data_IF_329490521299
#
_entry.id   IF_329490521299
#
_cell.length_a   1.000
_cell.length_b   1.000
_cell.length_c   1.000
_cell.angle_alpha   90.00
_cell.angle_beta   90.00
_cell.angle_gamma   90.00
#
_symmetry.space_group_name_H-M   'P 1'
#
loop_
_entity.id
_entity.type
_entity.pdbx_description
1 polymer ?
#
# COMPACT_ATOMS: atom_id res chain seq x y z
N UNK A 1 -0.21 -19.56 27.64
CA UNK A 1 0.66 -19.07 27.44
C UNK A 1 1.40 -18.37 26.53
N UNK A 2 0.46 -18.56 24.97
CA UNK A 2 0.61 -17.81 23.63
C UNK A 2 0.50 -16.63 23.09
N UNK A 3 -0.63 -16.25 24.16
CA UNK A 3 -1.37 -15.27 23.97
C UNK A 3 -1.02 -14.08 24.88
N UNK A 4 0.01 -14.32 26.26
CA UNK A 4 0.77 -13.33 26.33
C UNK A 4 2.45 -13.69 26.27
N UNK A 5 3.04 -14.45 25.38
CA UNK A 5 4.38 -14.74 24.73
C UNK A 5 3.87 -13.35 23.43
N UNK A 6 2.91 -13.42 23.31
CA UNK A 6 2.70 -12.49 21.54
C UNK A 6 2.86 -11.23 22.18
N UNK A 7 2.16 -10.49 23.83
CA UNK A 7 1.78 -9.55 24.39
C UNK A 7 3.51 -8.96 24.52
N UNK A 8 4.39 -9.93 25.11
CA UNK A 8 5.75 -9.91 25.71
C UNK A 8 6.28 -9.40 24.82
N UNK A 9 6.14 -9.88 23.43
CA UNK A 9 7.09 -9.54 22.28
C UNK A 9 6.87 -8.70 21.53
N UNK A 10 5.23 -7.83 21.36
CA UNK A 10 5.34 -6.67 20.89
C UNK A 10 5.82 -5.24 22.18
N UNK A 11 5.12 -5.84 23.26
CA UNK A 11 6.09 -4.76 24.36
C UNK A 11 7.41 -4.59 23.94
N UNK A 12 8.28 -6.09 23.58
CA UNK A 12 9.72 -5.67 24.06
C UNK A 12 10.23 -4.82 22.45
N UNK A 13 9.72 -5.26 21.53
CA UNK A 13 9.81 -4.79 19.94
C UNK A 13 9.28 -3.28 19.79
N UNK A 14 8.00 -2.90 20.50
CA UNK A 14 7.86 -1.35 20.70
C UNK A 14 9.00 -0.62 21.85
N UNK A 15 9.59 -1.57 22.72
CA UNK A 15 10.79 -0.58 23.77
C UNK A 15 11.92 -0.57 22.61
N UNK A 16 12.44 -1.32 21.49
CA UNK A 16 13.39 -1.63 21.18
C UNK A 16 13.43 -0.41 20.15
N UNK A 17 12.61 -0.25 19.68
CA UNK A 17 12.14 0.82 18.79
C UNK A 17 12.23 2.13 19.44
N UNK A 18 11.46 2.25 20.48
CA UNK A 18 11.75 3.98 21.27
C UNK A 18 13.24 3.59 21.81
N UNK A 19 14.16 2.88 22.30
CA UNK A 19 15.20 3.47 22.38
C UNK A 19 16.00 3.64 20.89
N UNK A 20 16.40 2.78 20.11
CA UNK A 20 16.97 3.41 18.91
C UNK A 20 16.35 4.62 18.45
N UNK A 21 15.17 4.95 18.11
CA UNK A 21 14.46 6.70 17.89
C UNK A 21 15.34 7.49 18.75
N UNK A 22 16.20 7.08 19.85
CA UNK A 22 15.92 8.49 20.60
C UNK A 22 16.99 9.68 20.17
N UNK A 23 18.31 8.95 18.88
CA UNK A 23 18.92 10.12 18.49
C UNK A 23 18.03 11.45 17.71
N UNK A 24 16.84 10.40 16.80
CA UNK A 24 16.03 10.97 15.68
C UNK A 24 15.11 11.91 16.86
N UNK A 25 14.46 11.54 18.20
CA UNK A 25 13.52 12.29 18.93
C UNK A 25 14.70 13.41 19.46
N UNK A 26 15.90 13.62 19.93
CA UNK A 26 16.42 14.15 20.77
C UNK A 26 16.82 15.72 19.49
N UNK A 27 16.74 14.87 18.40
CA UNK A 27 17.50 16.21 17.24
C UNK A 27 15.95 16.95 16.81
N UNK A 28 15.26 16.27 16.24
CA UNK A 28 14.22 16.72 15.83
C UNK A 28 13.17 17.22 16.83
N UNK A 29 12.33 16.51 17.97
CA UNK A 29 11.39 16.36 19.00
C UNK A 29 10.36 16.54 18.02
N UNK A 30 9.13 17.04 18.73
CA UNK A 30 8.17 16.63 17.98
C UNK A 30 7.27 16.83 16.87
N UNK A 31 8.54 18.08 16.29
CA UNK A 31 8.10 18.70 15.09
C UNK A 31 8.68 17.65 14.18
N UNK A 32 9.86 16.78 14.02
CA UNK A 32 9.78 15.37 12.93
C UNK A 32 8.58 15.18 12.72
N UNK A 33 7.35 14.72 13.54
CA UNK A 33 5.87 14.47 12.71
C UNK A 33 5.42 15.01 11.94
N UNK A 34 5.58 16.61 11.75
CA UNK A 34 4.71 17.53 10.99
C UNK A 34 5.64 18.19 10.23
N UNK A 35 7.31 17.92 10.33
CA UNK A 35 7.55 18.30 8.87
C UNK A 35 7.95 17.62 8.07
N UNK A 36 8.00 18.20 7.26
CA UNK A 36 7.50 17.95 5.76
C UNK A 36 8.94 17.87 4.53
N UNK A 37 10.23 17.80 5.27
CA UNK A 37 11.45 18.28 4.65
C UNK A 37 12.33 17.16 4.95
N UNK A 38 12.59 16.21 3.34
CA UNK A 38 13.61 15.54 4.00
C UNK A 38 14.39 15.30 2.96
N UNK A 39 15.58 15.81 3.60
CA UNK A 39 17.00 16.48 3.27
C UNK A 39 18.22 15.64 3.55
N UNK A 40 18.63 14.30 3.05
CA UNK A 40 19.76 13.71 4.05
C UNK A 40 20.86 14.11 4.21
N UNK A 41 21.57 15.10 2.97
CA UNK A 41 22.12 16.01 2.76
C UNK A 41 22.80 16.98 3.58
N UNK A 42 21.47 17.87 4.08
CA UNK A 42 21.71 18.69 5.58
C UNK A 42 21.30 17.82 6.46
N UNK A 43 20.95 17.02 7.13
CA UNK A 43 20.49 16.19 7.92
C UNK A 43 19.53 16.45 8.64
N UNK A 44 18.34 16.92 7.63
CA UNK A 44 16.79 17.19 7.80
C UNK A 44 15.81 16.40 7.50
N UNK A 45 15.60 15.61 8.56
CA UNK A 45 14.29 14.33 8.55
C UNK A 45 13.30 14.80 9.30
N UNK A 46 11.75 14.26 8.67
CA UNK A 46 10.90 14.62 8.46
C UNK A 46 10.14 13.49 8.14
N UNK A 47 8.99 13.38 8.99
CA UNK A 47 7.83 12.02 9.11
C UNK A 47 6.69 12.16 8.38
N UNK A 48 6.19 13.25 8.15
CA UNK A 48 5.21 14.00 7.54
C UNK A 48 4.92 13.35 5.89
N UNK A 49 5.57 13.12 4.94
CA UNK A 49 5.81 12.47 3.68
C UNK A 49 5.41 11.01 3.75
N UNK A 50 6.00 10.37 4.84
CA UNK A 50 6.14 9.12 4.65
C UNK A 50 4.73 8.39 5.55
N UNK A 51 4.59 9.27 6.44
CA UNK A 51 3.14 8.87 7.19
C UNK A 51 1.68 9.14 6.28
N UNK A 52 1.80 10.28 5.86
CA UNK A 52 1.29 10.79 4.66
C UNK A 52 0.59 9.62 3.49
N UNK A 53 2.23 9.78 2.75
CA UNK A 53 2.14 8.04 1.51
C UNK A 53 1.54 6.90 1.76
N UNK A 54 1.68 6.88 3.32
CA UNK A 54 0.86 5.39 4.10
C UNK A 54 -0.25 4.89 4.31
N UNK A 55 -0.85 6.62 4.60
CA UNK A 55 -2.35 6.05 4.99
C UNK A 55 -2.89 6.66 3.09
N UNK A 56 -2.09 7.51 2.82
CA UNK A 56 -3.16 8.23 1.70
C UNK A 56 -3.35 6.59 0.18
N UNK A 57 -1.91 6.00 0.54
CA UNK A 57 -2.24 4.85 -0.22
C UNK A 57 -3.18 3.44 0.19
N UNK A 58 -2.82 3.41 1.59
CA UNK A 58 -3.83 2.53 2.20
C UNK A 58 -5.05 2.51 2.15
N UNK A 59 -5.60 3.85 2.56
CA UNK A 59 -7.09 4.07 2.12
C UNK A 59 -7.38 3.83 1.00
N UNK A 60 -6.55 4.43 0.24
CA UNK A 60 -6.76 4.38 -1.71
C UNK A 60 -7.00 3.00 -1.75
N UNK A 61 -6.45 1.86 -1.40
CA UNK A 61 -6.34 0.31 -1.88
C UNK A 61 -7.23 -0.32 -1.17
N UNK A 62 -8.14 0.21 -0.09
CA UNK A 62 -9.12 -0.33 1.37
C UNK A 62 -10.17 -0.17 0.51
N UNK A 63 -10.28 1.16 -0.40
CA UNK A 63 -11.68 1.97 -1.15
C UNK A 63 -11.75 0.54 -2.27
N UNK A 64 -10.78 0.18 -2.88
CA UNK A 64 -11.26 -0.28 -4.21
C UNK A 64 -10.94 -1.61 -3.60
N UNK A 65 -9.77 -2.59 -2.57
CA UNK A 65 -10.13 -3.66 -2.77
C UNK A 65 -10.79 -4.13 -1.64
N UNK A 66 -11.87 -3.63 -0.76
CA UNK A 66 -13.14 -4.32 0.01
C UNK A 66 -14.23 -3.92 -1.00
N UNK A 67 -14.68 -3.35 -1.68
CA UNK A 67 -15.79 -3.81 -2.28
C UNK A 67 -15.28 -4.67 -3.48
N UNK A 68 -13.97 -5.01 -3.53
CA UNK A 68 -13.78 -6.05 -4.70
C UNK A 68 -13.65 -7.17 -4.39
N UNK A 69 -13.17 -6.90 -3.22
CA UNK A 69 -12.86 -8.87 -2.27
C UNK A 69 -14.16 -9.20 -1.65
N UNK A 70 -15.18 -8.24 -0.92
CA UNK A 70 -16.49 -8.73 -0.81
C UNK A 70 -17.09 -8.93 -2.35
N UNK A 71 -17.42 -8.57 -3.42
CA UNK A 71 -17.69 -8.53 -4.19
C UNK A 71 -17.64 -10.24 -5.15
N UNK A 72 -16.58 -10.25 -4.91
CA UNK A 72 -15.76 -11.28 -5.35
C UNK A 72 -16.16 -12.49 -4.07
N UNK A 73 -16.03 -12.39 -3.26
CA UNK A 73 -16.42 -13.68 -2.41
C UNK A 73 -17.99 -13.77 -1.91
N UNK A 74 -18.71 -12.97 -2.25
CA UNK A 74 -20.38 -13.54 -2.34
C UNK A 74 -20.62 -14.18 -3.71
N UNK A 75 -19.86 -13.30 -5.08
CA UNK A 75 -19.90 -14.06 -6.05
C UNK A 75 -19.62 -15.82 -6.38
N UNK A 76 -18.26 -15.58 -5.40
CA UNK A 76 -17.92 -17.25 -5.17
C UNK A 76 -18.69 -18.29 -4.27
N UNK A 77 -19.03 -17.56 -3.58
CA UNK A 77 -20.19 -18.55 -2.33
C UNK A 77 -21.64 -18.18 -3.19
N UNK A 78 -22.29 -17.40 -3.39
CA UNK A 78 -23.64 -17.59 -3.55
C UNK A 78 -23.84 -18.05 -5.30
N UNK A 79 -23.34 -16.99 -6.49
CA UNK A 79 -23.53 -17.47 -7.58
C UNK A 79 -22.59 -18.55 -7.94
N UNK A 80 -21.51 -18.72 -8.00
CA UNK A 80 -20.08 -19.16 -8.70
C UNK A 80 -20.54 -21.18 -8.81
N UNK A 81 -20.52 -21.96 -10.03
CA UNK A 81 -21.27 -23.29 -9.92
C UNK A 81 -19.51 -23.98 -9.52
N UNK A 82 -20.20 -24.82 -8.78
CA UNK A 82 -19.06 -24.98 -7.89
C UNK A 82 -17.80 -25.76 -8.49
N UNK A 83 -18.11 -26.00 -9.61
CA UNK A 83 -16.32 -26.12 -10.61
C UNK A 83 -15.47 -24.95 -10.79
N UNK A 84 -16.02 -24.01 -10.78
CA UNK A 84 -15.69 -22.41 -11.40
C UNK A 84 -15.35 -22.35 -10.09
N UNK A 85 -16.43 -21.83 -8.60
CA UNK A 85 -15.77 -21.63 -7.77
C UNK A 85 -14.21 -22.46 -6.95
N UNK A 86 -14.33 -23.28 -6.83
CA UNK A 86 -13.34 -24.38 -6.36
C UNK A 86 -11.93 -23.83 -7.18
N UNK A 87 -12.06 -23.81 -8.55
CA UNK A 87 -11.11 -23.89 -9.51
C UNK A 87 -10.29 -21.76 -9.15
N UNK A 88 -11.70 -20.99 -8.69
CA UNK A 88 -11.00 -19.68 -8.92
C UNK A 88 -10.56 -19.63 -7.29
N UNK A 89 -11.03 -20.00 -6.26
CA UNK A 89 -10.74 -20.26 -4.92
C UNK A 89 -9.17 -20.51 -4.59
N UNK A 90 -8.83 -21.88 -5.35
CA UNK A 90 -7.61 -22.41 -5.49
C UNK A 90 -6.38 -21.50 -6.27
N UNK A 91 -7.06 -20.65 -7.49
CA UNK A 91 -6.21 -19.33 -7.79
C UNK A 91 -5.76 -18.11 -7.00
N UNK A 92 -6.98 -17.85 -6.66
CA UNK A 92 -6.68 -16.60 -5.19
C UNK A 92 -5.89 -17.42 -4.44
N UNK A 93 -6.13 -18.52 -3.54
CA UNK A 93 -4.77 -19.08 -2.79
C UNK A 93 -3.73 -18.93 -2.99
N UNK A 94 -3.11 -19.22 -4.16
CA UNK A 94 -2.01 -19.11 -5.40
C UNK A 94 -1.18 -17.93 -5.33
N UNK A 95 -2.48 -17.20 -5.50
CA UNK A 95 -2.21 -15.27 -5.34
C UNK A 95 -1.77 -14.55 -4.11
N UNK A 96 -2.46 -14.97 -3.45
CA UNK A 96 -2.43 -15.08 -2.20
C UNK A 96 -0.85 -15.27 -1.57
N UNK A 97 -0.37 -16.84 -2.05
CA UNK A 97 0.83 -17.38 -1.49
C UNK A 97 2.13 -16.86 -2.30
N UNK A 98 1.91 -15.68 -3.34
CA UNK A 98 2.77 -15.28 -4.03
C UNK A 98 3.41 -14.13 -2.92
N UNK A 99 5.02 -14.52 -2.83
CA UNK A 99 6.01 -13.19 -2.18
C UNK A 99 5.96 -11.63 -2.41
N UNK A 100 5.54 -10.96 -1.29
CA UNK A 100 5.21 -9.45 -1.63
C UNK A 100 6.15 -8.84 -2.64
N UNK A 101 7.32 -8.89 -2.56
CA UNK A 101 8.56 -8.66 -3.21
C UNK A 101 8.34 -9.02 -4.71
N UNK A 102 7.91 -10.07 -4.67
CA UNK A 102 7.37 -10.48 -6.67
C UNK A 102 6.56 -9.50 -6.91
N UNK A 103 5.42 -8.98 -6.16
CA UNK A 103 4.30 -7.73 -6.33
C UNK A 103 4.66 -6.51 -6.60
N UNK A 104 6.00 -6.41 -6.05
CA UNK A 104 6.82 -4.56 -6.22
C UNK A 104 7.52 -5.26 -6.87
N UNK A 105 8.23 -5.67 -7.63
CA UNK A 105 9.19 -5.99 -8.34
C UNK A 105 7.95 -6.11 -10.35
N UNK A 106 7.16 -6.40 -10.05
CA UNK A 106 6.19 -6.32 -11.19
C UNK A 106 5.32 -5.15 -11.42
N UNK A 107 5.41 -4.54 -10.21
CA UNK A 107 5.07 -3.39 -9.74
C UNK A 107 5.50 -2.43 -10.66
N UNK A 108 7.18 -2.03 -10.26
CA UNK A 108 7.99 -1.12 -10.85
C UNK A 108 8.21 -1.55 -12.45
N UNK A 109 8.23 -2.82 -13.16
CA UNK A 109 8.71 -3.77 -14.01
C UNK A 109 7.53 -3.95 -15.38
N UNK A 110 6.56 -3.94 -14.78
CA UNK A 110 5.31 -3.75 -15.38
C UNK A 110 3.96 -2.96 -15.17
N UNK A 111 3.47 -2.66 -13.73
CA UNK A 111 2.69 -1.82 -13.76
C UNK A 111 3.14 -0.36 -14.22
N UNK A 112 3.82 0.08 -13.81
CA UNK A 112 3.53 1.51 -13.80
C UNK A 112 4.26 1.97 -14.96
N UNK A 113 4.90 1.09 -16.15
CA UNK A 113 5.24 1.43 -17.05
C UNK A 113 3.66 1.34 -18.53
N UNK A 114 2.66 0.89 -18.00
CA UNK A 114 1.29 0.35 -18.43
C UNK A 114 0.47 1.65 -17.59
N UNK A 115 0.93 1.98 -16.40
CA UNK A 115 0.11 3.44 -15.91
C UNK A 115 0.61 4.79 -16.33
N UNK A 116 1.71 4.65 -16.39
CA UNK A 116 2.53 5.74 -17.33
C UNK A 116 2.07 5.58 -18.82
N UNK A 117 2.09 5.05 -19.81
CA UNK A 117 2.07 4.59 -20.78
C UNK A 117 0.62 5.15 -21.86
N UNK A 118 -0.49 4.50 -20.74
CA UNK A 118 -2.50 3.92 -21.19
C UNK A 118 -3.02 4.74 -19.76
N UNK A 119 -2.93 4.30 -19.08
CA UNK A 119 -3.91 4.40 -17.83
C UNK A 119 -3.89 5.66 -17.78
N UNK A 120 -2.65 6.42 -17.30
CA UNK A 120 -2.63 7.95 -16.91
C UNK A 120 -3.28 9.26 -17.51
N UNK A 121 -2.43 9.24 -19.28
CA UNK A 121 -2.87 9.44 -20.05
C UNK A 121 -4.67 9.55 -20.17
N UNK A 122 -5.15 8.29 -20.21
CA UNK A 122 -6.04 8.51 -20.54
C UNK A 122 -7.23 8.99 -19.35
N UNK A 123 -6.71 8.63 -18.29
CA UNK A 123 -7.65 9.25 -16.75
C UNK A 123 -7.01 11.00 -17.31
N UNK A 124 -6.16 11.44 -17.37
CA UNK A 124 -5.94 12.64 -17.71
C UNK A 124 -6.61 13.34 -18.97
N UNK A 125 -7.11 12.45 -19.78
CA UNK A 125 -8.12 13.05 -21.08
C UNK A 125 -9.37 13.13 -20.26
N UNK A 126 -10.01 12.04 -19.55
CA UNK A 126 -11.09 11.94 -19.36
C UNK A 126 -11.64 12.47 -17.99
N UNK A 127 -10.52 12.69 -17.06
CA UNK A 127 -10.91 13.63 -15.52
C UNK A 127 -10.41 14.78 -15.28
N UNK A 128 -9.41 15.15 -16.38
CA UNK A 128 -8.33 16.61 -16.17
C UNK A 128 -8.51 17.45 -15.87
N UNK A 129 -10.12 17.12 -16.07
CA UNK A 129 -10.69 18.85 -15.62
C UNK A 129 -10.59 19.42 -13.93
N UNK A 130 -10.15 17.67 -12.80
CA UNK A 130 -10.03 17.42 -12.01
C UNK A 130 -8.52 18.01 -11.41
N UNK A 131 -8.32 18.98 -10.46
CA UNK A 131 -7.38 19.57 -10.08
C UNK A 131 -6.05 18.51 -9.40
N UNK A 132 -7.07 17.33 -9.07
CA UNK A 132 -5.86 15.92 -8.48
C UNK A 132 -4.80 15.35 -9.92
N UNK A 133 -6.02 15.80 -11.39
CA UNK A 133 -5.45 14.72 -12.38
C UNK A 133 -4.24 15.65 -13.35
N UNK A 134 -4.33 17.31 -13.00
CA UNK A 134 -3.18 17.91 -13.53
C UNK A 134 -1.77 18.03 -13.64
N UNK A 135 -1.26 17.22 -12.32
CA UNK A 135 0.39 17.23 -12.28
C UNK A 135 1.21 16.51 -12.96
N UNK A 136 2.30 16.19 -13.00
CA UNK A 136 3.50 15.21 -13.25
C UNK A 136 3.40 13.92 -13.37
N UNK A 137 3.36 12.87 -13.97
CA UNK A 137 3.09 11.73 -13.31
C UNK A 137 4.74 10.81 -13.81
N UNK A 138 5.51 11.40 -12.66
CA UNK A 138 6.71 10.47 -12.09
C UNK A 138 7.48 8.71 -12.43
N UNK A 139 6.20 7.88 -12.50
CA UNK A 139 6.03 6.56 -12.63
C UNK A 139 5.92 6.13 -10.94
N UNK A 140 6.84 6.68 -10.32
CA UNK A 140 6.29 6.05 -8.98
C UNK A 140 6.11 7.31 -7.69
N UNK A 141 4.18 7.40 -7.78
CA UNK A 141 3.79 8.05 -7.18
C UNK A 141 2.67 7.45 -6.26
N UNK A 142 1.72 8.21 -5.55
CA UNK A 142 1.19 8.03 -4.67
C UNK A 142 0.13 6.67 -5.57
N UNK A 143 -0.06 7.34 -6.41
CA UNK A 143 -1.33 6.76 -7.03
C UNK A 143 -0.63 5.18 -7.50
N UNK A 144 0.69 4.82 -8.34
CA UNK A 144 1.06 3.59 -8.54
C UNK A 144 1.37 2.90 -7.19
N UNK A 145 1.88 3.69 -6.08
CA UNK A 145 1.78 2.51 -5.33
C UNK A 145 1.00 2.31 -4.60
N UNK A 146 -0.53 3.02 -4.88
CA UNK A 146 -2.32 2.43 -3.97
C UNK A 146 -2.10 1.38 -5.02
N UNK A 147 -2.50 1.79 -6.28
CA UNK A 147 -2.02 0.44 -7.61
C UNK A 147 -1.59 -0.73 -7.39
N UNK A 148 -1.28 -0.81 -6.77
CA UNK A 148 0.06 -2.10 -6.61
C UNK A 148 -0.46 -2.65 -5.18
N UNK A 149 -0.33 -1.86 -4.52
CA UNK A 149 -1.10 -1.94 -2.99
C UNK A 149 -2.25 -2.90 -3.07
N UNK A 150 -3.15 -2.63 -4.03
CA UNK A 150 -4.78 -2.96 -4.10
C UNK A 150 -4.36 -4.60 -4.58
N UNK A 151 -3.67 -4.40 -5.82
CA UNK A 151 -3.06 -5.85 -6.60
C UNK A 151 -2.89 -7.28 -5.53
N UNK A 152 -1.85 -6.49 -4.47
CA UNK A 152 -1.54 -7.28 -3.28
C UNK A 152 -2.25 -7.56 -1.94
N UNK A 153 -3.15 -6.71 -1.58
CA UNK A 153 -4.54 -7.15 -0.57
C UNK A 153 -5.83 -7.72 -1.21
N UNK A 154 -5.99 -7.64 -2.58
CA UNK A 154 -7.40 -8.41 -2.88
C UNK A 154 -7.35 -9.49 -2.52
N UNK A 155 -6.57 -10.69 -2.80
CA UNK A 155 -6.52 -11.77 -2.86
C UNK A 155 -6.71 -12.07 -0.96
N UNK A 156 -6.42 -11.50 -0.43
CA UNK A 156 -6.70 -11.58 1.39
C UNK A 156 -7.62 -10.83 1.95
N UNK A 157 -8.85 -10.28 0.86
CA UNK A 157 -9.63 -9.43 1.72
C UNK A 157 -10.81 -9.96 0.74
#
# INVERSE_FOLDING_TARGET
MCAASIIGITIWIAWQLFIFSAPSRAKFGWHFLVTRTWNPVSGQFGALPFIYGTVVTSVFALLIAVPLGVGASIFLVEMAPRRISGFLAFVIELLAAVPSVIYGLLGIFLLIPILRSTVVPTLKHTLGFLPIFKGPFYGVSVFSAGTVLVIMIVPFI
#
